data_IF_398105452337
#
_entry.id   IF_398105452337
#
_cell.length_a   1.000
_cell.length_b   1.000
_cell.length_c   1.000
_cell.angle_alpha   90.00
_cell.angle_beta   90.00
_cell.angle_gamma   90.00
#
_symmetry.space_group_name_H-M   'P 1'
#
loop_
_entity.id
_entity.type
_entity.pdbx_description
1 polymer ?
#
# COMPACT_ATOMS: atom_id res chain seq x y z
N UNK A 1 4.24 23.77 7.45
CA UNK A 1 4.72 22.96 6.03
C UNK A 1 4.09 21.87 5.85
N UNK A 2 3.80 21.71 4.82
CA UNK A 2 3.16 20.80 3.98
C UNK A 2 4.23 19.15 4.23
N UNK A 3 3.46 18.39 3.86
CA UNK A 3 3.84 16.88 3.43
C UNK A 3 5.08 16.61 2.89
N UNK A 4 4.55 17.30 1.72
CA UNK A 4 5.90 16.91 0.60
C UNK A 4 7.20 17.89 0.85
N UNK A 5 7.41 18.88 1.43
CA UNK A 5 8.47 20.04 1.75
C UNK A 5 9.38 18.97 3.23
N UNK A 6 8.58 18.68 4.03
CA UNK A 6 8.71 17.95 4.84
C UNK A 6 9.63 16.67 4.78
N UNK A 7 9.10 15.43 3.76
CA UNK A 7 9.69 14.02 3.19
C UNK A 7 10.93 14.98 2.38
N UNK A 8 10.86 15.83 1.91
CA UNK A 8 11.78 16.62 1.27
C UNK A 8 13.32 17.06 2.01
N UNK A 9 12.71 17.26 3.07
CA UNK A 9 13.98 17.78 4.30
C UNK A 9 14.07 17.04 5.03
N UNK A 10 13.66 15.72 5.20
CA UNK A 10 13.87 14.73 5.80
C UNK A 10 14.67 13.49 4.90
N UNK A 11 14.57 13.64 3.71
CA UNK A 11 15.64 12.59 3.05
C UNK A 11 16.70 13.33 3.04
N UNK A 12 17.05 14.86 2.49
CA UNK A 12 17.85 15.42 2.29
C UNK A 12 19.19 15.53 3.50
N UNK A 13 18.67 15.43 4.68
CA UNK A 13 19.01 15.69 6.07
C UNK A 13 19.77 13.84 6.82
N UNK A 14 18.30 12.99 6.22
CA UNK A 14 18.58 11.83 6.74
C UNK A 14 18.49 10.73 5.74
N UNK A 15 19.15 10.31 4.88
CA UNK A 15 19.10 9.86 3.34
C UNK A 15 18.78 8.29 3.62
N UNK A 16 19.76 7.63 4.92
CA UNK A 16 18.91 6.45 4.96
C UNK A 16 17.70 6.18 5.45
N UNK A 17 17.14 7.06 6.11
CA UNK A 17 15.39 7.28 6.37
C UNK A 17 14.56 6.58 5.46
N UNK A 18 14.55 7.04 4.33
CA UNK A 18 13.98 6.19 3.30
C UNK A 18 14.25 5.41 2.16
N UNK A 19 13.63 4.25 2.55
CA UNK A 19 13.44 3.04 1.34
C UNK A 19 12.70 2.71 1.12
N UNK A 20 13.16 2.12 -0.16
CA UNK A 20 11.60 1.91 -0.95
C UNK A 20 10.95 0.06 -0.70
N UNK A 21 10.12 0.16 -0.41
CA UNK A 21 9.50 -1.22 -0.36
C UNK A 21 9.92 -2.16 -1.25
N UNK A 22 10.27 -3.25 -0.57
CA UNK A 22 10.32 -4.43 -1.95
C UNK A 22 8.94 -5.22 -1.81
N UNK A 23 8.42 -5.29 -3.21
CA UNK A 23 6.48 -5.87 -3.54
C UNK A 23 6.89 -7.01 -3.95
N UNK A 24 6.65 -8.20 -3.59
CA UNK A 24 6.26 -9.81 -4.43
C UNK A 24 4.73 -9.16 -5.22
N UNK A 25 5.07 -9.89 -6.11
CA UNK A 25 4.16 -9.78 -7.74
C UNK A 25 3.49 -10.71 -7.84
N UNK A 26 2.07 -10.90 -7.91
CA UNK A 26 1.02 -12.20 -8.25
C UNK A 26 1.66 -12.74 -9.76
N UNK A 27 2.56 -14.65 -9.63
CA UNK A 27 2.59 -15.07 -10.28
C UNK A 27 1.55 -15.63 -11.48
N UNK A 28 1.91 -15.47 -13.13
CA UNK A 28 0.45 -16.49 -13.57
C UNK A 28 1.28 -17.91 -14.02
N UNK A 29 0.31 -18.92 -13.67
CA UNK A 29 1.04 -20.45 -14.36
C UNK A 29 -0.23 -21.20 -14.83
N UNK A 30 0.16 -20.94 -16.16
CA UNK A 30 -1.15 -21.89 -16.80
C UNK A 30 -2.38 -21.10 -16.89
N UNK A 31 -1.91 -19.77 -17.15
CA UNK A 31 -3.79 -19.17 -16.65
C UNK A 31 -4.41 -19.24 -15.54
N UNK A 32 -3.52 -19.49 -14.56
CA UNK A 32 -3.98 -19.45 -12.87
C UNK A 32 -3.05 -18.08 -12.32
N UNK A 33 -3.64 -17.42 -11.83
CA UNK A 33 -3.05 -16.31 -10.77
C UNK A 33 -2.72 -17.08 -9.84
N UNK A 34 -1.47 -16.63 -9.41
CA UNK A 34 -1.19 -18.14 -8.18
C UNK A 34 -1.04 -16.27 -6.67
N UNK A 35 -1.58 -16.69 -6.03
CA UNK A 35 -2.04 -15.48 -5.00
C UNK A 35 -0.19 -15.29 -4.09
N UNK A 36 -0.13 -14.56 -3.53
CA UNK A 36 1.00 -14.28 -2.83
C UNK A 36 1.07 -14.72 -1.74
N UNK A 37 2.36 -15.26 -1.21
CA UNK A 37 2.01 -15.88 0.22
C UNK A 37 2.61 -15.42 1.20
N UNK A 38 2.19 -14.81 1.99
CA UNK A 38 2.20 -13.69 2.90
C UNK A 38 2.76 -14.76 4.34
N UNK A 39 2.91 -16.25 4.18
CA UNK A 39 3.49 -16.44 5.30
C UNK A 39 5.03 -16.73 5.63
N UNK A 40 5.57 -16.26 4.06
CA UNK A 40 7.04 -16.54 3.74
C UNK A 40 7.56 -15.27 4.46
N UNK A 41 9.25 -15.50 4.78
CA UNK A 41 9.66 -14.09 4.99
C UNK A 41 9.66 -12.77 4.16
N UNK A 42 9.86 -11.95 4.96
CA UNK A 42 9.41 -10.60 4.64
C UNK A 42 10.73 -10.40 3.73
N UNK A 43 10.77 -10.33 2.05
CA UNK A 43 11.19 -9.44 1.05
C UNK A 43 12.21 -8.01 1.33
N UNK A 44 11.69 -7.76 2.20
CA UNK A 44 11.88 -6.31 3.02
C UNK A 44 13.37 -6.66 4.11
N UNK A 45 13.78 -7.87 4.15
CA UNK A 45 14.82 -8.15 5.13
C UNK A 45 14.16 -8.15 6.83
N UNK A 46 13.23 -7.57 6.82
CA UNK A 46 12.79 -7.11 7.99
C UNK A 46 11.20 -7.18 8.29
N UNK A 47 11.23 -8.48 9.55
CA UNK A 47 9.49 -8.73 9.72
C UNK A 47 8.98 -7.65 10.99
N UNK A 48 7.54 -7.52 10.81
CA UNK A 48 6.62 -6.75 11.55
C UNK A 48 5.91 -7.21 12.25
N UNK A 49 5.77 -6.80 13.57
CA UNK A 49 5.02 -7.83 14.66
C UNK A 49 3.25 -7.09 14.66
N UNK A 50 3.69 -5.80 14.47
CA UNK A 50 2.08 -4.86 14.72
C UNK A 50 1.77 -3.85 12.94
N UNK A 51 1.05 -3.71 12.44
CA UNK A 51 0.77 -2.82 11.62
C UNK A 51 -0.31 -1.91 11.46
N UNK A 52 -0.87 -0.75 11.96
CA UNK A 52 -1.70 0.21 12.00
C UNK A 52 -1.82 0.62 11.01
N UNK A 53 -3.28 0.82 10.45
CA UNK A 53 -3.63 1.94 9.63
C UNK A 53 -4.30 2.72 10.06
N UNK A 54 -3.83 3.80 8.94
CA UNK A 54 -4.80 5.52 9.33
C UNK A 54 -5.71 4.96 8.47
N UNK A 55 -6.76 4.86 8.50
CA UNK A 55 -8.38 4.45 7.63
C UNK A 55 -8.65 6.10 6.72
N UNK A 56 -8.71 6.88 7.34
CA UNK A 56 -8.72 8.07 7.02
C UNK A 56 -7.79 8.15 5.86
N UNK A 57 -6.72 7.89 5.85
CA UNK A 57 -5.23 8.04 4.90
C UNK A 57 -6.14 7.64 3.74
N UNK A 58 -6.54 6.22 3.90
CA UNK A 58 -6.90 5.53 2.56
C UNK A 58 -8.37 5.58 1.78
N UNK A 59 -9.11 6.05 2.80
CA UNK A 59 -10.39 6.69 2.40
C UNK A 59 -10.42 7.52 1.39
N UNK A 60 -9.34 8.74 1.69
CA UNK A 60 -9.55 9.94 1.44
C UNK A 60 -9.21 9.59 -0.71
N UNK A 61 -8.01 8.79 -0.51
CA UNK A 61 -7.78 8.74 -2.03
C UNK A 61 -8.61 7.81 -2.59
N UNK A 62 -8.70 6.82 -2.19
CA UNK A 62 -10.02 5.98 -2.43
C UNK A 62 -11.94 6.35 -3.26
N UNK A 63 -11.81 7.84 -2.57
CA UNK A 63 -13.07 9.04 -2.51
C UNK A 63 -12.68 9.55 -3.51
N UNK A 64 -11.44 10.29 -3.83
CA UNK A 64 -11.12 11.48 -4.12
C UNK A 64 -9.70 10.89 -5.22
N UNK A 65 -9.77 10.08 -6.10
CA UNK A 65 -8.50 9.60 -6.24
C UNK A 65 -7.89 11.18 -7.91
N UNK A 66 -6.66 10.72 -7.59
CA UNK A 66 -6.31 12.39 -8.45
C UNK A 66 -6.28 11.69 -10.32
N UNK A 67 -6.15 10.57 -10.65
CA UNK A 67 -6.22 10.17 -11.92
C UNK A 67 -6.98 9.04 -12.20
N UNK A 68 -8.13 9.23 -11.41
CA UNK A 68 -9.50 8.15 -11.97
C UNK A 68 -10.78 8.92 -11.65
N UNK A 69 -12.26 8.65 -12.25
CA UNK A 69 -13.14 8.86 -11.21
C UNK A 69 -13.36 8.39 -10.05
N UNK A 70 -13.96 9.51 -9.42
CA UNK A 70 -14.30 9.16 -7.67
C UNK A 70 -15.67 7.67 -8.11
N UNK A 71 -15.38 6.96 -6.71
CA UNK A 71 -16.40 6.04 -6.95
C UNK A 71 -17.88 6.42 -6.43
N UNK A 72 -19.00 5.31 -7.67
CA UNK A 72 -20.56 6.17 -7.73
C UNK A 72 -21.34 5.34 -7.06
N UNK A 73 -20.68 4.07 -5.99
CA UNK A 73 -21.01 3.65 -4.68
C UNK A 73 -20.53 3.79 -3.59
N UNK A 74 -21.09 3.12 -2.55
CA UNK A 74 -20.37 2.84 -1.12
C UNK A 74 -19.44 2.05 -1.21
N UNK A 75 -20.37 0.76 -2.46
CA UNK A 75 -19.72 -0.46 -2.70
C UNK A 75 -18.69 -0.89 -3.71
N UNK A 76 -18.08 0.49 -4.77
CA UNK A 76 -16.93 0.21 -5.28
C UNK A 76 -16.62 1.23 -4.17
N UNK A 77 -16.58 2.26 -3.39
CA UNK A 77 -15.29 2.63 -2.53
C UNK A 77 -14.93 0.90 -1.65
N UNK A 78 -15.70 0.22 -1.11
CA UNK A 78 -15.30 -0.87 -0.28
C UNK A 78 -14.62 -1.73 -1.23
N UNK A 79 -14.87 -1.77 -1.79
CA UNK A 79 -14.24 -2.86 -3.17
C UNK A 79 -12.11 -2.29 -3.10
N UNK A 80 -12.62 -1.26 -3.79
CA UNK A 80 -10.79 -0.04 -3.45
C UNK A 80 -10.08 -0.29 -2.19
N UNK A 81 -11.29 -0.29 -1.01
CA UNK A 81 -10.43 -0.43 0.12
C UNK A 81 -10.09 -1.84 0.39
N UNK A 82 -10.45 -2.75 0.24
CA UNK A 82 -10.14 -3.98 0.49
C UNK A 82 -9.09 -4.38 -0.33
N UNK A 83 -8.86 -3.84 -1.89
CA UNK A 83 -7.96 -3.69 -2.48
C UNK A 83 -6.65 -3.59 -2.06
N UNK A 84 -6.62 -2.26 -1.18
CA UNK A 84 -5.72 -1.55 -0.88
C UNK A 84 -4.94 -2.25 0.63
N UNK A 85 -5.85 -2.70 1.76
CA UNK A 85 -5.39 -3.41 2.91
C UNK A 85 -5.05 -5.03 1.93
N UNK A 86 -5.93 -5.74 1.00
CA UNK A 86 -4.92 -7.11 0.70
C UNK A 86 -3.63 -6.65 0.16
N UNK A 87 -3.19 -5.42 -0.58
CA UNK A 87 -1.93 -4.92 -0.75
C UNK A 87 -0.74 -4.52 0.10
N UNK A 88 -1.65 -4.69 1.32
CA UNK A 88 -0.81 -4.20 2.67
C UNK A 88 -0.33 -5.83 3.16
N UNK A 89 -1.16 -7.19 2.76
CA UNK A 89 -0.52 -8.45 3.22
C UNK A 89 -1.27 -8.73 3.91
N UNK A 90 -2.75 -8.00 4.28
CA UNK A 90 -3.56 -8.62 5.30
C UNK A 90 -5.06 -9.66 5.11
N UNK A 91 -4.90 -9.83 3.86
CA UNK A 91 -5.89 -10.87 3.57
C UNK A 91 -5.30 -11.59 1.90
#
# INVERSE_FOLDING_TARGET
MGVPSFFRWLQRKYPSVVNNAVEERKTEINGTEIPIDCTKPNPNNQEFDNLYLDMNGIIHPCTHPENRPAPKSEEEMFVKRDFYVALAGIL
#
